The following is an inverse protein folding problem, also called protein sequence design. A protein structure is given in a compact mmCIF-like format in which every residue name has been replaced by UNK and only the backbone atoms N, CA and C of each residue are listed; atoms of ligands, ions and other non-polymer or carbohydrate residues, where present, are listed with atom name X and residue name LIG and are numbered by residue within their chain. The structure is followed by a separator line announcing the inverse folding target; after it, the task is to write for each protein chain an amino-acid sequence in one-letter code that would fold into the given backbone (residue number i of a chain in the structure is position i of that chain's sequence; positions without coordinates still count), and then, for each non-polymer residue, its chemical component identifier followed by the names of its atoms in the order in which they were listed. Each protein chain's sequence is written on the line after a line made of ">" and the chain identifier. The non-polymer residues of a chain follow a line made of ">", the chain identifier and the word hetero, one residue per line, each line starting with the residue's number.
data_IF_514507383463
#
_entry.id   IF_514507383463
#
_cell.length_a   1.000
_cell.length_b   1.000
_cell.length_c   1.000
_cell.angle_alpha   90.00
_cell.angle_beta   90.00
_cell.angle_gamma   90.00
#
_symmetry.space_group_name_H-M   'P 1'
#
loop_
_entity.id
_entity.type
_entity.pdbx_description
1 polymer ?
#
# COMPACT_ATOMS: atom_id res chain seq x y z
N UNK A 1 -8.01 23.70 18.52
CA UNK A 1 -7.50 24.49 19.15
C UNK A 1 -6.48 24.16 20.42
N UNK A 2 -4.99 24.48 20.17
CA UNK A 2 -3.93 24.21 21.50
C UNK A 2 -4.31 25.68 21.95
N UNK A 3 -4.20 25.92 23.06
CA UNK A 3 -4.57 26.80 24.16
C UNK A 3 -3.19 28.08 23.42
N UNK A 4 -3.43 29.28 22.91
CA UNK A 4 -2.82 30.02 22.57
C UNK A 4 -0.95 30.70 23.42
N UNK A 5 -1.49 30.32 24.63
CA UNK A 5 -0.23 30.30 26.11
C UNK A 5 0.58 29.02 25.66
N UNK A 6 0.02 28.23 25.75
CA UNK A 6 1.52 26.94 25.49
C UNK A 6 2.09 27.26 24.29
N UNK A 7 1.57 27.02 23.06
CA UNK A 7 2.75 27.33 21.92
C UNK A 7 3.61 28.48 21.87
N UNK A 8 2.85 29.74 22.54
CA UNK A 8 3.81 30.70 23.12
C UNK A 8 5.37 30.38 23.50
N UNK A 9 5.08 29.77 25.07
CA UNK A 9 5.92 29.39 25.64
C UNK A 9 7.02 28.19 24.79
N UNK A 10 6.18 27.57 23.93
CA UNK A 10 7.06 26.23 23.66
C UNK A 10 8.33 27.07 22.46
N UNK A 11 7.36 28.60 21.74
CA UNK A 11 8.31 28.82 20.63
C UNK A 11 9.42 29.81 21.46
N UNK A 12 8.80 30.67 22.37
CA UNK A 12 10.01 31.41 23.50
C UNK A 12 11.26 30.05 23.76
N UNK A 13 11.28 28.90 23.98
CA UNK A 13 11.97 28.61 24.70
C UNK A 13 12.66 27.63 23.26
N UNK A 14 12.20 27.38 22.10
CA UNK A 14 12.84 26.85 20.73
C UNK A 14 13.83 27.86 20.51
N UNK A 15 13.65 29.43 20.45
CA UNK A 15 14.49 29.89 19.82
C UNK A 15 15.52 30.14 20.62
N UNK A 16 15.31 29.68 22.10
CA UNK A 16 17.20 29.13 22.64
C UNK A 16 17.53 27.95 21.91
N UNK A 17 17.34 27.21 21.75
CA UNK A 17 17.79 26.45 20.74
C UNK A 17 18.58 26.31 19.65
N UNK A 18 19.90 25.40 19.84
CA UNK A 18 20.90 25.82 18.31
C UNK A 18 20.54 24.52 17.42
N UNK A 19 19.47 23.95 17.60
CA UNK A 19 19.46 22.88 16.85
C UNK A 19 18.07 22.03 17.29
N UNK A 20 17.51 21.71 16.46
CA UNK A 20 16.26 20.41 16.33
C UNK A 20 16.20 19.53 16.01
N UNK A 21 15.81 18.51 16.77
CA UNK A 21 16.35 16.87 15.82
C UNK A 21 14.75 16.22 15.93
N UNK A 22 15.17 15.28 14.69
CA UNK A 22 13.56 14.53 14.63
C UNK A 22 14.88 13.18 13.97
N UNK A 23 14.73 12.50 15.51
CA UNK A 23 15.70 10.86 15.16
C UNK A 23 15.08 9.54 15.16
N UNK A 24 13.84 9.71 14.06
CA UNK A 24 12.92 8.63 13.98
C UNK A 24 13.87 7.58 13.26
N UNK A 25 13.27 6.26 14.01
CA UNK A 25 13.96 4.95 13.38
C UNK A 25 13.68 4.77 12.26
N UNK A 26 13.94 4.85 10.94
CA UNK A 26 13.91 4.48 9.98
C UNK A 26 13.39 2.90 9.50
N UNK A 27 11.93 3.19 8.93
CA UNK A 27 11.03 1.71 9.21
C UNK A 27 10.18 2.59 7.76
N UNK A 28 9.24 1.46 7.26
CA UNK A 28 8.24 1.69 6.42
C UNK A 28 7.07 2.55 6.97
N UNK A 29 6.69 2.96 8.21
CA UNK A 29 5.93 3.79 8.62
C UNK A 29 6.78 5.13 8.77
N UNK A 30 7.85 5.28 8.95
CA UNK A 30 8.10 6.94 9.22
C UNK A 30 8.80 7.36 7.53
N UNK A 31 9.28 6.44 6.96
CA UNK A 31 9.84 6.84 5.49
C UNK A 31 8.39 7.62 5.38
N UNK A 32 7.50 7.00 4.88
CA UNK A 32 5.74 7.84 4.90
C UNK A 32 4.88 9.10 5.47
N UNK A 33 6.01 9.31 6.39
CA UNK A 33 5.53 10.17 7.19
C UNK A 33 5.94 11.63 7.02
N UNK A 34 5.04 12.36 6.75
CA UNK A 34 5.43 14.23 6.65
C UNK A 34 5.52 14.75 8.34
N UNK A 35 6.78 14.81 8.84
CA UNK A 35 6.73 15.13 10.19
C UNK A 35 6.26 16.64 10.68
N UNK A 36 5.09 16.92 11.03
CA UNK A 36 4.80 18.47 11.91
C UNK A 36 5.70 18.99 12.49
N UNK A 37 6.32 18.57 13.25
CA UNK A 37 7.79 18.98 14.10
C UNK A 37 8.82 19.61 13.29
N UNK A 38 8.71 19.61 12.20
CA UNK A 38 9.99 19.66 11.37
C UNK A 38 9.19 20.96 10.86
N UNK A 39 8.30 21.17 10.31
CA UNK A 39 7.47 22.48 10.25
C UNK A 39 7.57 23.66 11.32
N UNK A 40 7.29 23.41 12.24
CA UNK A 40 7.16 24.16 13.73
C UNK A 40 8.64 24.38 14.16
N UNK A 41 9.78 23.57 14.09
CA UNK A 41 10.71 24.08 14.36
C UNK A 41 11.71 25.13 13.32
N UNK A 42 11.37 24.61 12.47
CA UNK A 42 11.80 25.66 10.50
C UNK A 42 11.15 27.29 10.89
N UNK A 43 9.58 27.43 11.23
CA UNK A 43 9.02 28.46 11.49
C UNK A 43 9.65 28.83 13.21
N UNK A 44 9.74 28.42 13.65
CA UNK A 44 11.00 29.27 14.85
C UNK A 44 12.45 29.38 14.80
N UNK A 45 12.47 29.39 13.28
CA UNK A 45 13.95 29.72 12.97
C UNK A 45 15.33 28.85 13.09
N UNK A 46 14.33 27.61 14.30
CA UNK A 46 15.57 26.50 14.54
C UNK A 46 16.00 25.77 13.26
N UNK A 47 17.03 25.67 12.62
CA UNK A 47 17.71 24.15 11.68
C UNK A 47 17.56 22.76 12.12
N UNK A 48 17.06 22.25 11.17
CA UNK A 48 16.75 20.34 12.17
C UNK A 48 17.48 19.24 11.53
N UNK A 49 17.92 18.86 12.36
CA UNK A 49 18.84 17.61 12.26
C UNK A 49 17.79 16.41 11.83
N UNK A 50 17.18 15.56 11.18
CA UNK A 50 16.59 14.54 10.83
C UNK A 50 17.54 13.44 10.41
N UNK A 51 16.60 12.19 10.76
CA UNK A 51 16.93 11.02 10.14
C UNK A 51 16.20 10.71 8.35
N UNK A 52 16.50 10.12 7.54
CA UNK A 52 15.97 9.77 6.24
C UNK A 52 14.53 9.70 6.26
N UNK A 53 13.72 11.06 5.88
CA UNK A 53 12.28 11.04 5.15
C UNK A 53 12.44 12.00 4.44
N UNK A 54 12.03 10.86 3.23
CA UNK A 54 11.39 11.57 1.79
C UNK A 54 11.12 12.50 1.54
N UNK A 55 9.73 12.71 2.09
CA UNK A 55 9.08 13.82 2.10
C UNK A 55 9.46 15.54 2.01
N UNK A 56 10.88 15.41 3.36
CA UNK A 56 11.68 16.62 3.20
C UNK A 56 13.25 16.46 3.06
N UNK A 57 13.14 16.10 1.88
CA UNK A 57 14.65 16.28 1.40
C UNK A 57 15.09 17.65 0.55
N UNK A 58 16.37 17.97 0.90
CA UNK A 58 16.34 19.13 0.67
C UNK A 58 15.80 20.72 0.82
N UNK A 59 15.18 20.37 1.92
CA UNK A 59 14.50 20.90 2.71
C UNK A 59 15.54 21.90 3.24
N UNK A 60 15.60 23.59 3.00
CA UNK A 60 16.69 24.70 3.64
C UNK A 60 16.48 24.51 4.77
N UNK A 61 18.24 24.98 5.41
CA UNK A 61 17.51 25.11 6.88
C UNK A 61 17.34 23.82 7.81
N UNK A 62 17.79 22.51 6.90
CA UNK A 62 17.57 21.12 7.32
C UNK A 62 18.98 20.07 6.92
N UNK A 63 19.52 19.62 7.43
CA UNK A 63 20.42 18.14 7.24
C UNK A 63 19.55 17.36 7.36
N UNK A 64 19.43 16.13 6.18
CA UNK A 64 19.14 14.70 6.72
C UNK A 64 20.75 14.24 6.43
N UNK A 65 20.65 13.06 7.76
CA UNK A 65 21.77 11.93 7.84
C UNK A 65 21.40 10.45 7.61
N UNK A 66 22.17 10.05 7.08
CA UNK A 66 22.36 8.70 6.47
C UNK A 66 22.56 7.39 7.51
N UNK A 67 23.69 7.92 8.74
CA UNK A 67 23.89 7.70 9.63
C UNK A 67 23.83 7.98 10.76
N UNK A 68 24.37 7.48 12.15
CA UNK A 68 24.66 7.83 13.40
C UNK A 68 25.63 9.23 13.38
N UNK A 69 26.54 8.64 13.24
CA UNK A 69 27.75 9.37 12.09
C UNK A 69 27.69 10.90 11.74
N UNK A 70 26.73 10.90 10.45
CA UNK A 70 26.53 12.21 9.67
C UNK A 70 25.25 13.05 10.88
N UNK A 71 24.64 11.97 11.44
CA UNK A 71 23.59 12.49 12.14
C UNK A 71 24.48 13.49 13.45
N UNK A 72 25.29 12.84 14.24
CA UNK A 72 25.99 13.56 15.30
C UNK A 72 26.93 14.65 14.84
N UNK A 73 27.55 14.62 13.45
CA UNK A 73 28.55 15.50 12.80
C UNK A 73 27.25 16.79 12.27
N UNK A 74 26.27 16.91 12.05
CA UNK A 74 25.49 17.67 11.37
C UNK A 74 24.74 18.65 13.04
N UNK A 75 24.54 17.53 14.00
CA UNK A 75 24.16 17.90 15.12
C UNK A 75 25.19 18.85 15.79
N UNK A 76 26.54 18.30 15.80
CA UNK A 76 27.58 19.22 16.26
C UNK A 76 28.15 20.36 15.05
N UNK A 77 27.95 20.31 14.01
CA UNK A 77 28.38 21.21 12.92
C UNK A 77 27.01 22.65 13.53
N UNK A 78 25.96 22.34 13.63
CA UNK A 78 24.75 23.83 13.96
C UNK A 78 25.12 23.97 15.40
N UNK A 79 25.36 23.23 16.35
CA UNK A 79 25.46 23.66 17.54
C UNK A 79 27.16 24.38 17.81
N UNK A 80 28.08 23.97 17.09
CA UNK A 80 29.30 24.98 17.02
C UNK A 80 29.56 26.11 15.87
N UNK A 81 28.29 26.48 15.31
CA UNK A 81 28.27 27.36 14.11
C UNK A 81 28.66 28.60 14.88
N UNK A 82 29.35 29.48 13.63
CA UNK A 82 29.59 31.18 14.49
C UNK A 82 28.01 31.63 13.93
N UNK A 83 27.82 32.90 14.88
CA UNK A 83 26.27 33.58 14.92
C UNK A 83 26.28 33.80 13.42
N UNK A 84 27.38 34.99 12.69
CA UNK A 84 26.80 35.03 11.35
C UNK A 84 26.45 33.77 10.56
N UNK A 85 27.46 32.95 10.56
CA UNK A 85 26.84 31.81 9.95
C UNK A 85 25.35 30.85 10.09
N UNK A 86 25.05 31.08 11.68
CA UNK A 86 24.36 30.81 12.25
C UNK A 86 22.64 31.01 11.97
N UNK A 87 22.86 32.50 12.08
CA UNK A 87 21.81 33.37 11.40
C UNK A 87 21.02 33.25 10.04
N UNK A 88 22.05 32.83 8.89
CA UNK A 88 21.87 32.60 7.57
C UNK A 88 20.70 31.22 7.47
N UNK A 89 21.47 29.89 8.17
CA UNK A 89 20.45 28.72 8.60
C UNK A 89 18.96 29.29 8.97
N UNK A 90 19.59 30.10 10.04
CA UNK A 90 18.19 30.37 10.79
C UNK A 90 16.99 31.05 9.50
N UNK A 91 17.60 31.84 8.72
CA UNK A 91 16.84 33.22 7.85
C UNK A 91 16.35 31.87 6.83
N UNK A 92 17.12 30.97 6.09
CA UNK A 92 16.67 29.48 5.45
C UNK A 92 15.58 28.84 5.73
N UNK A 93 15.67 28.37 7.45
CA UNK A 93 14.67 27.66 8.13
C UNK A 93 12.86 28.66 7.83
N UNK A 94 12.93 30.04 8.20
CA UNK A 94 12.01 30.50 8.24
C UNK A 94 11.21 30.65 6.84
N UNK A 95 12.61 31.04 5.93
CA UNK A 95 11.79 31.20 4.83
C UNK A 95 11.06 29.66 3.84
N UNK A 96 11.76 28.56 4.43
CA UNK A 96 11.24 27.33 4.00
C UNK A 96 10.05 26.87 4.39
N UNK A 97 9.97 27.23 5.64
CA UNK A 97 8.47 27.12 6.49
C UNK A 97 7.52 27.79 6.17
N UNK A 98 7.40 28.88 5.45
CA UNK A 98 6.69 29.61 4.71
C UNK A 98 6.20 29.21 3.48
N UNK A 99 6.33 28.34 2.48
CA UNK A 99 6.23 27.59 1.53
C UNK A 99 5.28 25.98 2.00
N UNK A 100 5.32 25.87 3.72
CA UNK A 100 4.22 24.37 3.93
C UNK A 100 3.01 24.90 4.78
N UNK A 101 2.77 26.46 4.58
CA UNK A 101 2.03 26.86 5.48
C UNK A 101 0.88 26.57 4.51
N UNK A 102 -0.85 26.16 5.72
CA UNK A 102 -1.70 25.67 4.72
C UNK A 102 -2.43 26.59 3.51
N UNK A 103 -2.67 28.19 3.73
CA UNK A 103 -2.89 28.95 2.68
C UNK A 103 -1.90 28.49 1.08
N UNK A 104 -0.58 27.84 1.43
CA UNK A 104 0.37 28.57 -0.05
C UNK A 104 0.29 26.71 -0.33
N UNK A 105 0.16 25.58 0.50
CA UNK A 105 -0.20 24.17 -0.10
C UNK A 105 -1.69 24.23 -0.76
N UNK A 106 -2.36 24.79 -0.30
CA UNK A 106 -3.86 24.64 -0.70
C UNK A 106 -4.13 25.50 -1.81
N UNK A 107 -3.35 26.38 -2.01
CA UNK A 107 -3.91 27.33 -3.51
C UNK A 107 -2.64 26.77 -4.53
N UNK A 108 -1.40 25.80 -3.88
CA UNK A 108 -1.08 24.98 -4.92
C UNK A 108 -1.99 23.70 -5.68
N UNK A 109 -2.25 23.22 -4.11
CA UNK A 109 -3.71 21.44 -4.74
C UNK A 109 -4.73 22.32 -5.60
N UNK A 110 -5.45 24.00 -5.08
CA UNK A 110 -6.35 24.12 -5.99
C UNK A 110 -5.79 24.15 -7.29
N UNK A 111 -4.36 25.31 -7.47
CA UNK A 111 -4.18 25.39 -8.81
C UNK A 111 -3.97 24.41 -9.65
N UNK A 112 -3.39 23.28 -8.97
CA UNK A 112 -3.29 21.81 -10.01
C UNK A 112 -4.84 21.33 -10.26
N UNK A 113 -5.74 20.93 -9.17
CA UNK A 113 -7.17 20.61 -9.80
C UNK A 113 -7.71 21.61 -10.96
N UNK A 114 -7.48 22.95 -10.65
CA UNK A 114 -8.44 23.72 -11.61
C UNK A 114 -7.85 24.47 -13.16
N UNK A 115 -6.39 23.89 -13.18
CA UNK A 115 -6.00 24.08 -14.66
C UNK A 115 -6.44 22.52 -15.30
N UNK A 116 -7.46 23.26 -16.17
CA UNK A 116 -8.21 22.16 -17.42
C UNK A 116 -7.66 20.88 -17.51
N UNK A 117 -7.10 20.56 -17.52
CA UNK A 117 -5.77 19.36 -17.80
C UNK A 117 -4.99 18.67 -16.59
N UNK A 118 -5.45 17.98 -15.85
CA UNK A 118 -4.95 17.59 -14.59
C UNK A 118 -4.21 15.91 -15.95
N UNK A 119 -3.13 16.91 -16.33
CA UNK A 119 -1.91 16.33 -16.67
C UNK A 119 -1.05 15.89 -15.62
N UNK A 120 -1.52 15.46 -14.48
CA UNK A 120 -0.64 15.14 -13.15
C UNK A 120 0.28 14.16 -13.86
N UNK A 121 0.84 13.70 -14.57
CA UNK A 121 1.71 12.52 -15.43
C UNK A 121 2.52 13.57 -15.91
N UNK A 122 2.67 14.94 -15.97
CA UNK A 122 4.21 15.74 -16.30
C UNK A 122 4.60 16.39 -15.08
N UNK A 123 3.36 16.37 -13.78
CA UNK A 123 3.80 17.34 -12.96
C UNK A 123 4.80 16.15 -12.20
N UNK A 124 4.50 15.10 -11.70
CA UNK A 124 5.19 13.83 -10.97
C UNK A 124 6.42 13.26 -12.12
N UNK A 125 7.18 13.68 -12.44
CA UNK A 125 8.31 12.73 -13.11
C UNK A 125 9.08 11.29 -12.36
N UNK A 126 8.44 10.89 -12.00
CA UNK A 126 8.92 9.63 -11.22
C UNK A 126 10.74 9.55 -11.27
N UNK A 127 10.61 9.85 -12.28
CA UNK A 127 12.66 9.43 -12.27
C UNK A 127 13.26 10.70 -11.77
N UNK A 128 12.18 11.54 -11.66
CA UNK A 128 12.93 12.86 -10.27
C UNK A 128 13.04 12.04 -9.31
N UNK A 129 12.20 11.73 -8.28
CA UNK A 129 11.57 10.88 -7.24
C UNK A 129 12.55 9.94 -6.86
N UNK A 130 12.93 9.04 -7.89
CA UNK A 130 13.93 8.35 -8.13
C UNK A 130 15.33 8.51 -7.90
N UNK A 131 15.55 9.51 -8.27
CA UNK A 131 17.32 10.28 -8.06
C UNK A 131 17.38 10.79 -7.10
N UNK A 132 16.08 11.37 -6.54
CA UNK A 132 16.27 11.72 -4.90
C UNK A 132 16.34 10.92 -3.92
N UNK A 133 15.39 10.21 -4.02
CA UNK A 133 15.29 8.55 -3.12
C UNK A 133 16.74 7.96 -3.57
N UNK A 134 17.01 7.67 -4.81
CA UNK A 134 18.25 7.11 -4.59
C UNK A 134 19.79 7.58 -3.86
N UNK A 135 19.90 8.92 -3.49
CA UNK A 135 20.90 9.62 -2.68
C UNK A 135 20.61 8.72 -1.00
N UNK A 136 20.03 8.26 -0.82
CA UNK A 136 19.65 7.48 0.36
C UNK A 136 19.46 5.75 0.35
N UNK A 137 19.80 5.48 -0.54
CA UNK A 137 20.12 3.91 -0.86
C UNK A 137 20.92 3.07 0.19
N UNK A 138 21.38 3.96 1.32
CA UNK A 138 22.13 3.16 2.22
C UNK A 138 20.80 2.40 2.96
N UNK A 139 20.04 2.75 2.81
CA UNK A 139 18.84 2.32 4.15
C UNK A 139 17.89 1.12 3.47
N UNK A 140 18.02 -0.02 3.87
CA UNK A 140 16.72 -1.18 3.31
C UNK A 140 15.68 -1.03 2.54
N UNK A 141 14.88 -0.29 3.68
CA UNK A 141 13.48 0.27 3.14
C UNK A 141 13.36 1.27 2.06
N UNK A 142 14.60 2.45 2.00
CA UNK A 142 14.69 3.15 0.84
C UNK A 142 14.90 2.15 -0.75
N UNK A 143 15.83 1.10 -0.12
CA UNK A 143 16.09 0.30 -1.58
C UNK A 143 14.75 -0.36 -2.00
N UNK A 144 13.53 -0.97 -0.75
CA UNK A 144 12.45 -1.46 -1.18
C UNK A 144 11.75 -0.49 -2.18
N UNK A 145 11.60 0.52 -1.38
CA UNK A 145 11.37 1.93 -2.56
C UNK A 145 11.49 1.89 -4.05
N UNK A 146 12.91 2.23 -3.96
CA UNK A 146 13.25 2.48 -5.04
C UNK A 146 13.06 1.26 -6.25
N UNK A 147 13.14 -0.17 -6.08
CA UNK A 147 12.41 -1.35 -6.37
C UNK A 147 11.22 -0.75 -6.94
N UNK A 148 10.37 -0.64 -6.36
CA UNK A 148 9.26 -0.77 -6.27
C UNK A 148 8.82 0.62 -7.67
N UNK A 149 9.72 1.55 -7.47
CA UNK A 149 9.38 2.47 -8.18
C UNK A 149 10.30 2.30 -9.52
N UNK A 150 11.10 1.34 -9.74
CA UNK A 150 11.90 0.79 -11.04
C UNK A 150 10.62 0.30 -11.66
N UNK A 151 10.12 -0.89 -10.79
CA UNK A 151 8.94 -1.72 -11.78
C UNK A 151 8.02 -0.73 -12.40
N UNK A 152 7.79 0.50 -11.58
CA UNK A 152 6.64 1.33 -12.32
C UNK A 152 7.10 2.38 -13.17
N UNK A 153 8.18 2.28 -13.52
CA UNK A 153 9.26 3.15 -14.37
C UNK A 153 9.87 1.64 -15.89
N UNK A 154 9.17 0.69 -15.65
CA UNK A 154 9.51 -0.48 -16.43
C UNK A 154 10.96 -0.93 -15.99
N UNK A 155 11.32 -0.39 -15.85
CA UNK A 155 13.34 -0.52 -15.46
C UNK A 155 13.10 -1.80 -14.76
N UNK A 156 12.75 -2.63 -15.08
CA UNK A 156 12.64 -4.44 -15.06
C UNK A 156 14.18 -5.33 -13.69
N UNK A 157 15.10 -4.79 -14.93
CA UNK A 157 16.06 -5.29 -14.62
C UNK A 157 17.31 -4.22 -13.42
N UNK A 158 16.89 -2.96 -13.22
CA UNK A 158 17.24 -2.76 -11.82
C UNK A 158 16.51 -3.00 -10.42
N UNK A 159 14.96 -3.06 -10.85
CA UNK A 159 14.33 -3.41 -10.15
C UNK A 159 14.57 -4.90 -9.23
N UNK A 160 14.92 -6.03 -10.25
CA UNK A 160 15.48 -7.34 -10.21
C UNK A 160 17.18 -6.95 -9.49
N UNK A 161 17.97 -6.01 -9.97
CA UNK A 161 19.13 -6.04 -9.00
C UNK A 161 18.57 -5.71 -7.38
N UNK A 162 17.96 -4.28 -7.54
CA UNK A 162 18.00 -3.87 -6.21
C UNK A 162 17.33 -4.80 -5.27
N UNK A 163 16.01 -5.99 -5.39
CA UNK A 163 15.24 -6.62 -4.82
C UNK A 163 15.91 -7.54 -4.88
N UNK A 164 16.90 -8.59 -5.40
CA UNK A 164 17.93 -9.41 -5.59
C UNK A 164 19.13 -9.07 -4.19
N UNK A 165 19.71 -7.97 -4.26
CA UNK A 165 20.56 -7.57 -3.02
C UNK A 165 19.47 -7.61 -1.79
N UNK A 166 18.39 -6.92 -1.48
CA UNK A 166 17.74 -6.85 -0.50
C UNK A 166 17.90 -8.36 0.12
N UNK A 167 17.22 -9.43 -0.95
CA UNK A 167 17.02 -10.86 -0.35
C UNK A 167 18.08 -11.36 0.47
N UNK A 168 19.47 -11.37 -0.83
CA UNK A 168 20.63 -11.28 -0.33
C UNK A 168 21.47 -10.92 1.12
N UNK A 169 21.17 -9.92 1.63
CA UNK A 169 21.21 -9.10 2.81
C UNK A 169 20.04 -10.00 3.64
N UNK A 170 19.35 -10.20 3.83
CA UNK A 170 18.48 -10.81 4.37
C UNK A 170 17.32 -9.63 4.87
N UNK A 171 16.86 -9.03 4.15
CA UNK A 171 16.30 -7.70 4.08
C UNK A 171 14.88 -7.99 3.90
N UNK A 172 13.82 -7.67 3.86
CA UNK A 172 12.69 -7.64 4.13
C UNK A 172 12.24 -6.85 2.58
N UNK A 173 11.87 -7.40 1.70
CA UNK A 173 11.43 -7.17 0.23
C UNK A 173 9.93 -7.18 -0.29
N UNK A 174 9.57 -6.23 -0.93
CA UNK A 174 8.33 -5.85 -1.43
C UNK A 174 8.02 -7.23 -2.85
N UNK A 175 7.95 -8.72 -1.85
CA UNK A 175 7.57 -9.77 -2.71
C UNK A 175 7.13 -9.41 -4.06
N UNK A 176 5.60 -9.31 -4.44
CA UNK A 176 4.91 -8.92 -5.22
C UNK A 176 5.41 -8.33 -6.66
N UNK A 177 6.18 -6.89 -6.33
CA UNK A 177 6.69 -5.91 -7.35
C UNK A 177 8.07 -6.78 -7.94
N UNK A 178 8.96 -7.57 -6.87
CA UNK A 178 10.00 -8.29 -7.57
C UNK A 178 9.50 -9.35 -8.12
N UNK A 179 8.28 -9.94 -7.89
CA UNK A 179 7.92 -11.21 -8.97
C UNK A 179 7.47 -10.47 -10.28
N UNK A 180 6.63 -9.41 -10.14
CA UNK A 180 6.20 -8.82 -11.27
C UNK A 180 7.62 -8.53 -12.71
N UNK A 181 9.04 -8.06 -11.54
CA UNK A 181 9.93 -7.79 -12.56
C UNK A 181 10.35 -8.83 -13.39
N UNK A 182 10.33 -9.84 -12.72
CA UNK A 182 10.87 -11.42 -13.10
C UNK A 182 9.96 -11.89 -14.03
N UNK A 183 8.67 -11.51 -14.24
CA UNK A 183 7.58 -11.82 -15.03
C UNK A 183 7.39 -11.05 -15.93
N UNK A 184 8.14 -9.79 -16.14
CA UNK A 184 8.44 -9.03 -17.33
C UNK A 184 9.36 -9.41 -18.34
N UNK A 185 10.49 -10.10 -17.37
CA UNK A 185 11.59 -10.46 -18.08
C UNK A 185 11.31 -11.57 -18.54
N UNK A 186 10.26 -11.90 -18.45
CA UNK A 186 9.53 -13.58 -18.92
C UNK A 186 9.91 -14.92 -18.61
N UNK A 187 10.79 -14.30 -17.05
CA UNK A 187 11.04 -15.81 -16.10
C UNK A 187 9.74 -15.83 -14.75
N UNK A 188 8.89 -16.98 -15.51
CA UNK A 188 7.41 -16.92 -14.92
C UNK A 188 7.87 -18.07 -13.48
N UNK A 189 8.67 -18.42 -13.81
CA UNK A 189 8.95 -19.62 -13.14
C UNK A 189 9.76 -19.11 -11.45
N UNK A 190 10.27 -17.85 -11.69
CA UNK A 190 11.04 -17.48 -10.67
C UNK A 190 9.76 -16.58 -9.93
N UNK A 191 8.95 -15.51 -10.57
CA UNK A 191 7.95 -14.98 -10.59
C UNK A 191 6.58 -15.67 -9.57
N UNK A 192 6.14 -17.09 -9.89
CA UNK A 192 5.61 -17.98 -9.16
C UNK A 192 6.18 -18.22 -7.82
N UNK A 193 7.72 -18.76 -7.69
CA UNK A 193 9.09 -18.80 -6.49
C UNK A 193 8.29 -17.80 -5.63
N UNK A 194 8.49 -16.33 -6.05
CA UNK A 194 8.20 -15.59 -4.80
C UNK A 194 7.11 -15.29 -4.70
N UNK A 195 6.05 -15.53 -5.83
CA UNK A 195 4.44 -15.13 -5.25
C UNK A 195 4.02 -16.48 -4.31
N UNK A 196 4.79 -17.48 -4.23
CA UNK A 196 4.27 -18.65 -3.47
C UNK A 196 4.85 -18.62 -1.85
N UNK A 197 6.12 -17.83 -1.94
CA UNK A 197 7.32 -17.51 -0.86
C UNK A 197 6.40 -16.21 0.19
N UNK A 198 5.65 -15.23 -0.81
CA UNK A 198 4.85 -14.30 0.04
C UNK A 198 3.78 -14.78 0.45
N UNK A 199 3.08 -16.04 -0.17
CA UNK A 199 2.13 -16.69 0.59
C UNK A 199 2.29 -17.08 1.70
N UNK A 200 3.47 -17.89 1.68
CA UNK A 200 4.07 -18.18 3.21
C UNK A 200 4.43 -17.48 3.91
N UNK A 201 5.04 -16.32 4.10
CA UNK A 201 5.55 -14.73 4.83
C UNK A 201 4.04 -14.36 5.40
N UNK A 202 2.86 -14.32 4.40
CA UNK A 202 1.45 -13.69 5.10
C UNK A 202 0.48 -14.33 5.68
N UNK A 203 0.66 -16.06 5.40
CA UNK A 203 -0.56 -17.25 5.55
C UNK A 203 -1.17 -17.31 4.69
N UNK A 204 -1.03 -16.91 3.76
CA UNK A 204 -1.99 -16.84 2.46
C UNK A 204 -1.89 -18.31 1.58
N UNK A 205 -2.61 -19.27 2.47
CA UNK A 205 -2.41 -20.75 1.88
C UNK A 205 -3.40 -20.36 0.71
N UNK A 206 -4.32 -20.08 0.38
CA UNK A 206 -5.47 -19.60 -0.47
C UNK A 206 -4.52 -19.28 -1.97
N UNK A 207 -3.41 -18.31 -1.92
CA UNK A 207 -2.62 -17.82 -2.89
C UNK A 207 -1.67 -19.08 -3.76
N UNK A 208 -0.92 -20.13 -2.77
CA UNK A 208 -0.72 -21.21 -3.13
C UNK A 208 -1.60 -22.02 -4.35
N UNK A 209 -2.63 -22.38 -3.45
CA UNK A 209 -3.66 -22.89 -4.28
C UNK A 209 -4.13 -22.38 -5.58
N UNK A 210 -4.51 -21.27 -5.44
CA UNK A 210 -4.67 -20.33 -6.74
C UNK A 210 -3.79 -20.30 -7.73
N UNK A 211 -2.41 -19.88 -7.71
CA UNK A 211 -1.06 -20.31 -8.36
C UNK A 211 -1.19 -21.56 -9.21
N UNK A 212 -1.60 -22.40 -8.23
CA UNK A 212 -1.68 -24.12 -9.00
C UNK A 212 -2.64 -24.44 -9.95
N UNK A 213 -3.73 -23.66 -9.62
CA UNK A 213 -5.03 -23.50 -10.37
C UNK A 213 -4.45 -23.34 -11.46
N UNK A 214 -3.54 -21.98 -11.97
CA UNK A 214 -3.63 -21.16 -13.05
C UNK A 214 -2.50 -21.29 -13.55
N UNK A 215 -1.33 -22.31 -13.21
CA UNK A 215 0.00 -23.14 -13.54
C UNK A 215 -0.92 -24.57 -14.24
N UNK A 216 -1.75 -24.59 -14.57
CA UNK A 216 -2.38 -25.98 -15.20
C UNK A 216 -2.71 -25.71 -16.22
N UNK A 217 -2.74 -24.18 -16.44
CA UNK A 217 -3.61 -23.73 -17.60
C UNK A 217 -2.53 -23.72 -18.96
N UNK A 218 -3.25 -23.57 -20.43
CA UNK A 218 -2.23 -23.92 -21.50
C UNK A 218 -1.34 -22.51 -21.19
N UNK A 219 -1.59 -21.27 -20.72
CA UNK A 219 -1.55 -19.83 -20.62
C UNK A 219 -1.46 -19.31 -19.48
N UNK A 220 -0.31 -19.50 -18.57
CA UNK A 220 -0.85 -19.24 -17.24
C UNK A 220 0.09 -17.71 -17.19
N UNK A 221 0.77 -17.27 -17.90
CA UNK A 221 1.55 -16.46 -17.22
C UNK A 221 0.32 -14.75 -17.46
N UNK A 222 -0.51 -14.73 -18.34
CA UNK A 222 -1.21 -13.42 -17.88
C UNK A 222 -2.26 -13.13 -16.73
N UNK A 223 -2.51 -14.72 -16.44
CA UNK A 223 -3.39 -14.77 -15.09
C UNK A 223 -2.76 -14.53 -13.95
N UNK A 224 -1.23 -15.42 -13.84
CA UNK A 224 -0.13 -14.58 -13.03
C UNK A 224 0.44 -13.24 -13.43
N UNK A 225 0.35 -12.71 -13.95
CA UNK A 225 0.34 -11.05 -14.18
C UNK A 225 -0.90 -10.63 -13.17
N UNK A 226 -1.58 -10.91 -13.78
CA UNK A 226 -3.23 -10.33 -13.38
C UNK A 226 -2.93 -10.36 -11.51
N UNK A 227 -2.79 -11.27 -11.28
CA UNK A 227 -2.91 -11.62 -9.39
C UNK A 227 -1.70 -10.77 -9.05
N UNK A 228 -0.27 -11.17 -9.83
CA UNK A 228 0.63 -9.80 -9.24
C UNK A 228 0.44 -8.59 -8.92
N UNK A 229 -0.17 -8.21 -10.45
CA UNK A 229 -0.62 -6.40 -10.31
C UNK A 229 -1.36 -6.53 -9.22
N UNK A 230 -2.56 -7.35 -9.16
CA UNK A 230 -3.30 -7.11 -7.58
C UNK A 230 -2.70 -6.96 -6.26
N UNK A 231 -1.86 -7.80 -6.41
CA UNK A 231 -1.09 -8.07 -5.00
C UNK A 231 -0.51 -6.99 -4.65
N UNK A 232 0.45 -6.27 -6.10
CA UNK A 232 1.26 -5.07 -6.24
C UNK A 232 0.79 -3.76 -5.55
N UNK A 233 -1.22 -3.48 -5.57
CA UNK A 233 -2.09 -2.46 -5.50
C UNK A 233 -1.95 -1.73 -6.99
N UNK A 234 -1.89 -2.31 -7.57
CA UNK A 234 -1.87 -2.13 -9.40
C UNK A 234 -3.45 -2.33 -9.67
N UNK A 235 -4.52 -2.36 -8.92
CA UNK A 235 -5.74 -2.54 -9.53
C UNK A 235 -6.43 -2.40 -10.89
N UNK A 236 -6.16 -0.98 -10.89
CA UNK A 236 -6.41 -0.44 -12.71
C UNK A 236 -5.82 -1.26 -13.62
N UNK A 237 -4.76 -1.55 -13.60
CA UNK A 237 -3.76 -2.42 -14.78
C UNK A 237 -4.51 -4.08 -14.58
N UNK A 238 -4.28 -4.63 -13.67
CA UNK A 238 -4.61 -5.95 -13.34
C UNK A 238 -6.48 -6.01 -13.93
N UNK A 239 -6.93 -5.20 -13.75
CA UNK A 239 -9.01 -4.72 -14.51
C UNK A 239 -8.18 -4.96 -15.60
N UNK A 240 -7.50 -3.86 -16.37
CA UNK A 240 -7.53 -3.98 -17.96
C UNK A 240 -6.67 -5.38 -18.79
N UNK A 241 -5.75 -5.71 -17.53
CA UNK A 241 -5.32 -6.76 -18.26
C UNK A 241 -6.29 -8.08 -18.34
N UNK A 242 -7.23 -8.23 -16.92
CA UNK A 242 -8.04 -9.67 -16.65
C UNK A 242 -8.91 -9.68 -17.60
N UNK A 243 -9.51 -8.04 -18.19
CA UNK A 243 -11.02 -7.72 -19.24
C UNK A 243 -10.28 -8.26 -20.37
N UNK A 244 -9.29 -7.75 -20.82
CA UNK A 244 -8.96 -8.20 -22.19
C UNK A 244 -8.26 -9.55 -22.02
N UNK A 245 -8.29 -10.67 -20.98
CA UNK A 245 -7.82 -11.85 -20.89
C UNK A 245 -9.16 -12.71 -21.50
N UNK A 246 -10.28 -11.96 -20.59
CA UNK A 246 -11.92 -12.78 -20.75
C UNK A 246 -12.13 -12.63 -22.27
N UNK A 247 -11.88 -11.26 -23.13
CA UNK A 247 -12.25 -10.80 -24.24
C UNK A 247 -11.73 -11.46 -25.23
N UNK A 248 -10.50 -11.83 -25.19
CA UNK A 248 -9.41 -12.32 -26.20
C UNK A 248 -9.77 -14.06 -26.39
N UNK A 249 -9.57 -14.21 -25.16
CA UNK A 249 -9.48 -16.06 -25.04
C UNK A 249 -10.85 -16.98 -25.49
N UNK A 250 -12.01 -15.92 -25.12
CA UNK A 250 -13.51 -16.81 -25.20
C UNK A 250 -13.32 -17.54 -23.70
N UNK A 251 -12.27 -17.63 -22.93
CA UNK A 251 -12.36 -18.20 -21.67
C UNK A 251 -12.82 -18.18 -20.42
N UNK A 252 -14.14 -18.26 -20.33
CA UNK A 252 -14.92 -18.27 -19.31
C UNK A 252 -13.95 -19.22 -18.19
N UNK A 253 -12.71 -19.06 -17.68
CA UNK A 253 -11.99 -19.68 -16.91
C UNK A 253 -13.00 -19.47 -15.33
N UNK A 254 -12.81 -19.97 -14.94
CA UNK A 254 -13.73 -19.58 -13.46
C UNK A 254 -12.79 -18.85 -12.35
N UNK A 255 -12.00 -19.06 -12.30
CA UNK A 255 -10.68 -18.26 -11.72
C UNK A 255 -10.47 -16.69 -12.14
N UNK A 256 -10.43 -16.72 -13.64
CA UNK A 256 -10.50 -15.14 -14.25
C UNK A 256 -11.38 -14.48 -13.67
N UNK A 257 -12.66 -15.06 -13.84
CA UNK A 257 -13.51 -14.60 -13.40
C UNK A 257 -13.81 -13.97 -11.87
N UNK A 258 -13.11 -15.87 -11.13
CA UNK A 258 -12.81 -15.15 -9.62
C UNK A 258 -11.94 -14.24 -9.43
N UNK A 259 -10.90 -13.85 -9.91
CA UNK A 259 -10.16 -12.77 -9.95
C UNK A 259 -10.64 -10.94 -9.94
N UNK A 260 -11.36 -11.35 -10.97
CA UNK A 260 -12.66 -10.32 -11.25
C UNK A 260 -13.50 -9.82 -10.24
N UNK A 261 -13.80 -10.83 -9.86
CA UNK A 261 -14.73 -10.85 -8.45
C UNK A 261 -13.87 -9.96 -7.32
N UNK A 262 -12.89 -10.58 -7.05
CA UNK A 262 -12.12 -9.43 -6.53
C UNK A 262 -11.36 -8.46 -6.17
N UNK A 263 -11.13 -8.48 -7.91
CA UNK A 263 -10.96 -6.75 -7.95
C UNK A 263 -11.99 -5.47 -7.96
N UNK A 264 -13.43 -6.15 -8.47
CA UNK A 264 -14.39 -5.40 -8.12
C UNK A 264 -14.85 -4.91 -6.17
N UNK A 265 -14.61 -6.07 -5.54
CA UNK A 265 -14.64 -5.95 -4.27
C UNK A 265 -13.33 -5.36 -3.61
N UNK A 266 -12.71 -4.97 -3.85
CA UNK A 266 -11.23 -4.19 -3.38
C UNK A 266 -11.58 -2.79 -4.14
N UNK A 267 -12.24 -2.37 -4.88
CA UNK A 267 -13.07 -1.39 -5.44
C UNK A 267 -14.19 -0.21 -4.74
N UNK A 268 -15.01 -1.65 -4.28
CA UNK A 268 -16.16 -1.15 -3.24
C UNK A 268 -17.49 -1.44 -4.24
N UNK A 269 -17.09 -1.87 -5.38
CA UNK A 269 -18.22 -2.16 -6.28
C UNK A 269 -18.71 -3.73 -6.20
N UNK A 270 -19.46 -4.09 -5.34
CA UNK A 270 -19.95 -5.46 -4.47
C UNK A 270 -21.04 -5.76 -5.66
N UNK A 271 -21.71 -5.27 -6.13
CA UNK A 271 -22.89 -5.25 -6.92
C UNK A 271 -22.71 -6.53 -8.26
N UNK A 272 -20.71 -5.56 -8.90
CA UNK A 272 -20.24 -6.35 -10.14
C UNK A 272 -19.66 -7.64 -9.54
N UNK A 273 -19.11 -7.72 -8.18
CA UNK A 273 -18.30 -8.76 -7.59
C UNK A 273 -19.59 -9.69 -6.95
N UNK A 274 -20.42 -9.75 -6.75
CA UNK A 274 -21.35 -10.63 -6.99
C UNK A 274 -21.98 -10.98 -8.11
N UNK A 275 -22.17 -10.68 -8.98
CA UNK A 275 -22.33 -11.13 -10.50
C UNK A 275 -21.44 -11.84 -10.86
N UNK A 276 -20.24 -11.41 -10.71
CA UNK A 276 -18.82 -12.10 -10.84
C UNK A 276 -18.47 -13.53 -10.68
N UNK A 277 -19.02 -13.32 -9.30
CA UNK A 277 -19.15 -14.78 -8.42
C UNK A 277 -20.41 -15.45 -9.08
N UNK A 278 -21.16 -15.35 -9.13
CA UNK A 278 -22.39 -15.72 -9.53
C UNK A 278 -22.01 -16.76 -10.78
N UNK A 279 -21.36 -15.55 -11.94
CA UNK A 279 -20.75 -16.25 -12.95
C UNK A 279 -19.61 -17.39 -12.70
N UNK A 280 -18.93 -17.53 -11.73
CA UNK A 280 -17.90 -18.30 -11.44
C UNK A 280 -18.53 -19.76 -11.01
N UNK A 281 -19.49 -19.88 -10.41
CA UNK A 281 -20.89 -20.61 -9.80
C UNK A 281 -21.43 -21.84 -11.13
N UNK A 282 -21.68 -20.76 -12.53
CA UNK A 282 -22.30 -21.40 -13.82
C UNK A 282 -20.58 -22.32 -14.38
N UNK A 283 -19.66 -21.76 -14.24
CA UNK A 283 -18.40 -22.13 -14.53
C UNK A 283 -17.91 -23.16 -14.20
N UNK A 284 -17.49 -22.97 -13.11
CA UNK A 284 -16.92 -24.02 -12.25
C UNK A 284 -17.56 -25.51 -11.43
N UNK A 285 -17.01 -26.75 -11.58
CA UNK A 285 -17.58 -27.86 -11.26
C UNK A 285 -17.35 -28.03 -9.80
N UNK A 286 -16.28 -27.57 -9.08
CA UNK A 286 -16.32 -27.31 -7.82
C UNK A 286 -16.67 -25.79 -7.00
N UNK A 287 -16.74 -25.80 -6.05
CA UNK A 287 -17.06 -24.84 -5.12
C UNK A 287 -16.80 -23.50 -5.93
N UNK A 288 -17.57 -22.42 -6.07
CA UNK A 288 -17.14 -21.06 -6.52
C UNK A 288 -16.31 -20.55 -5.83
N UNK A 289 -16.30 -20.46 -4.88
CA UNK A 289 -15.86 -19.59 -3.46
C UNK A 289 -14.28 -20.28 -3.04
N UNK A 290 -13.84 -21.61 -4.20
CA UNK A 290 -12.06 -21.64 -4.38
C UNK A 290 -11.40 -21.28 -5.14
N UNK A 291 -12.01 -19.92 -5.91
CA UNK A 291 -11.59 -19.15 -6.86
C UNK A 291 -11.72 -18.04 -6.62
N UNK A 292 -12.07 -17.50 -5.36
CA UNK A 292 -11.92 -16.54 -4.74
C UNK A 292 -11.40 -16.01 -3.32
N UNK A 293 -10.47 -14.98 -3.60
CA UNK A 293 -10.17 -14.74 -1.86
C UNK A 293 -10.79 -15.15 -0.68
N UNK A 294 -10.02 -15.19 0.52
CA UNK A 294 -10.90 -15.09 1.73
C UNK A 294 -11.68 -13.74 1.65
N UNK A 295 -10.85 -12.75 1.61
CA UNK A 295 -11.16 -11.28 1.98
C UNK A 295 -12.06 -10.44 1.17
N UNK A 296 -12.36 -11.49 0.18
CA UNK A 296 -13.56 -11.11 -1.01
C UNK A 296 -14.49 -11.79 -0.44
N UNK A 297 -14.44 -12.91 -0.49
CA UNK A 297 -15.73 -13.69 0.89
C UNK A 297 -16.40 -13.14 1.78
N UNK A 298 -15.62 -12.47 2.40
CA UNK A 298 -16.27 -11.69 3.70
C UNK A 298 -16.77 -10.49 3.23
N UNK A 299 -16.28 -9.91 2.09
CA UNK A 299 -16.81 -8.23 2.40
C UNK A 299 -18.12 -8.68 1.38
N UNK A 300 -18.14 -9.71 0.41
CA UNK A 300 -19.58 -10.21 -0.26
C UNK A 300 -20.58 -11.00 0.80
N UNK A 301 -20.04 -11.67 1.66
CA UNK A 301 -21.02 -11.77 3.00
C UNK A 301 -21.68 -10.84 3.86
N UNK A 302 -20.76 -10.39 4.20
CA UNK A 302 -21.45 -8.58 4.39
C UNK A 302 -22.51 -7.47 3.55
N UNK A 303 -22.36 -7.78 2.60
CA UNK A 303 -22.94 -7.20 1.55
C UNK A 303 -24.84 -8.02 1.30
N UNK A 304 -24.19 -9.13 1.25
CA UNK A 304 -25.24 -10.15 1.21
C UNK A 304 -26.29 -9.70 2.36
N UNK A 305 -25.51 -9.72 3.64
CA UNK A 305 -26.44 -9.40 4.77
C UNK A 305 -26.91 -7.83 4.77
N UNK A 306 -26.29 -7.38 4.30
CA UNK A 306 -27.04 -5.83 4.51
C UNK A 306 -28.40 -5.50 3.31
N UNK A 307 -28.22 -6.39 2.25
CA UNK A 307 -29.49 -7.21 1.40
C UNK A 307 -30.29 -8.32 1.81
N UNK A 308 -30.37 -8.33 2.84
CA UNK A 308 -31.26 -9.39 3.50
C UNK A 308 -31.39 -10.90 3.02
N UNK A 309 -30.26 -11.41 2.20
CA UNK A 309 -29.37 -11.99 1.37
C UNK A 309 -29.05 -13.56 2.28
N UNK A 310 -29.82 -14.00 3.59
CA UNK A 310 -28.99 -14.47 4.68
C UNK A 310 -28.29 -15.75 4.25
N UNK A 311 -29.23 -16.67 3.55
CA UNK A 311 -28.54 -17.86 3.04
C UNK A 311 -27.36 -18.22 2.32
N UNK A 312 -26.98 -16.66 1.54
CA UNK A 312 -25.98 -16.89 0.71
C UNK A 312 -24.66 -16.26 1.35
N UNK A 313 -24.68 -15.30 2.49
CA UNK A 313 -24.36 -14.83 3.44
C UNK A 313 -23.99 -15.72 4.20
N UNK A 314 -24.41 -16.99 4.59
CA UNK A 314 -24.32 -18.37 5.52
C UNK A 314 -23.22 -18.79 5.09
N UNK A 315 -23.36 -19.20 3.41
CA UNK A 315 -22.46 -19.62 2.84
C UNK A 315 -21.23 -19.52 2.01
N UNK A 316 -21.05 -18.15 1.71
CA UNK A 316 -19.59 -17.31 1.52
C UNK A 316 -18.88 -17.56 3.00
N UNK A 317 -19.69 -17.60 4.17
CA UNK A 317 -19.08 -17.33 5.53
C UNK A 317 -18.68 -18.62 5.88
N UNK A 318 -19.44 -19.71 5.78
CA UNK A 318 -18.66 -21.08 5.84
C UNK A 318 -17.97 -21.67 4.91
N UNK A 319 -17.77 -20.99 3.43
CA UNK A 319 -16.44 -21.25 2.63
C UNK A 319 -14.68 -20.60 3.61
N UNK A 320 -15.03 -19.85 4.01
CA UNK A 320 -13.61 -19.27 4.84
C UNK A 320 -13.49 -20.61 5.29
N UNK A 321 -14.26 -21.62 5.95
CA UNK A 321 -13.41 -22.77 7.06
C UNK A 321 -12.78 -23.01 5.84
N UNK A 322 -12.85 -23.88 4.81
CA UNK A 322 -12.11 -23.94 3.50
C UNK A 322 -10.83 -23.94 3.31
N UNK A 323 -10.72 -22.53 4.17
CA UNK A 323 -9.49 -21.70 3.84
C UNK A 323 -8.58 -21.76 5.11
N UNK A 324 -8.96 -22.70 6.43
CA UNK A 324 -8.60 -22.40 7.35
C UNK A 324 -8.87 -21.27 8.40
N UNK A 325 -9.96 -20.56 8.00
CA UNK A 325 -10.18 -19.22 9.03
C UNK A 325 -11.42 -19.79 9.83
N UNK A 326 -11.78 -20.96 10.29
CA UNK A 326 -12.54 -21.18 11.08
C UNK A 326 -13.06 -20.41 12.28
N UNK A 327 -12.49 -19.65 12.84
CA UNK A 327 -12.55 -18.28 13.52
C UNK A 327 -13.11 -17.19 13.02
N UNK A 328 -12.29 -16.86 11.69
CA UNK A 328 -13.40 -15.37 11.10
C UNK A 328 -14.93 -16.11 10.73
N UNK A 329 -14.77 -17.35 10.00
CA UNK A 329 -15.89 -17.88 9.34
C UNK A 329 -17.19 -17.90 10.75
N UNK A 330 -16.70 -18.73 12.22
CA UNK A 330 -17.55 -18.28 13.53
C UNK A 330 -17.87 -17.27 13.74
N UNK A 331 -17.31 -16.16 13.80
CA UNK A 331 -17.42 -14.94 13.80
C UNK A 331 -18.40 -14.00 12.55
N UNK A 332 -18.56 -14.41 11.30
CA UNK A 332 -19.14 -13.61 10.46
C UNK A 332 -20.36 -14.78 10.32
N UNK A 333 -20.42 -15.63 10.86
CA UNK A 333 -21.76 -16.50 11.13
C UNK A 333 -22.52 -15.74 12.05
N UNK A 334 -22.04 -15.84 13.17
CA UNK A 334 -22.72 -15.15 14.44
C UNK A 334 -23.47 -13.17 14.18
N UNK A 335 -22.64 -12.88 13.45
CA UNK A 335 -22.76 -11.60 12.80
C UNK A 335 -23.98 -11.15 11.99
N UNK A 336 -24.10 -12.91 10.77
CA UNK A 336 -25.11 -13.17 10.11
C UNK A 336 -26.39 -13.25 11.21
N UNK A 337 -26.37 -13.61 11.76
CA UNK A 337 -27.45 -14.49 13.15
C UNK A 337 -28.19 -13.44 13.87
N UNK A 338 -27.47 -12.65 13.87
CA UNK A 338 -27.61 -11.31 14.97
C UNK A 338 -28.20 -10.80 13.92
N UNK A 339 -28.26 -10.31 12.47
CA UNK A 339 -28.45 -9.41 11.63
C UNK A 339 -30.01 -9.69 11.26
N UNK A 340 -30.17 -11.07 11.36
CA UNK A 340 -31.06 -11.93 10.85
C UNK A 340 -32.04 -11.74 11.79
N UNK A 341 -31.49 -11.86 13.33
CA UNK A 341 -32.40 -12.21 14.14
C UNK A 341 -33.22 -10.46 14.52
N UNK A 342 -32.36 -9.25 14.15
CA UNK A 342 -32.86 -8.19 14.02
C UNK A 342 -33.74 -7.80 12.75
N UNK A 343 -33.52 -8.22 11.84
CA UNK A 343 -34.07 -8.27 10.65
C UNK A 343 -35.79 -8.76 10.77
N UNK A 344 -35.78 -9.43 11.90
CA UNK A 344 -37.15 -10.85 11.95
C UNK A 344 -37.65 -11.70 11.17
N UNK A 345 -36.22 -12.78 11.05
CA UNK A 345 -36.40 -13.54 9.45
C UNK A 345 -36.16 -14.53 10.60
N UNK A 346 -37.35 -15.43 10.92
CA UNK A 346 -36.67 -16.62 12.39
C UNK A 346 -37.32 -17.81 11.31
N UNK A 347 -37.44 -17.52 10.29
CA UNK A 347 -37.99 -18.84 9.21
C UNK A 347 -36.04 -19.30 9.07
N UNK A 348 -35.29 -18.57 8.23
CA UNK A 348 -33.66 -18.91 8.43
C UNK A 348 -33.09 -19.27 9.05
N UNK A 349 -33.48 -18.49 10.15
CA UNK A 349 -32.58 -19.11 11.85
C UNK A 349 -33.14 -20.66 11.96
N UNK A 350 -34.61 -21.11 11.80
CA UNK A 350 -34.50 -22.53 11.99
C UNK A 350 -34.24 -23.15 10.81
N UNK A 351 -34.16 -23.21 10.02
CA UNK A 351 -33.45 -23.67 8.83
C UNK A 351 -31.99 -24.24 9.15
N UNK A 352 -31.21 -22.96 9.44
CA UNK A 352 -29.86 -23.01 9.60
C UNK A 352 -29.32 -24.56 10.47
N UNK A 353 -28.46 -25.17 10.14
CA UNK A 353 -28.12 -26.25 10.60
C UNK A 353 -27.13 -25.57 11.52
N UNK A 354 -26.28 -24.28 11.47
CA UNK A 354 -25.48 -23.81 12.13
C UNK A 354 -26.49 -22.41 13.05
N UNK A 355 -27.08 -22.37 12.96
CA UNK A 355 -27.38 -21.38 13.99
C UNK A 355 -27.81 -21.47 15.40
N UNK A 356 -27.22 -21.04 16.51
CA UNK A 356 -27.53 -21.52 17.65
C UNK A 356 -28.59 -21.71 18.64
#
# INVERSE_FOLDING_TARGET
>A
MAKNGDSQVAIDNLQHARVAIIPFKVNKLTVSVTPLKFFEYLASGVPVVTTVMPDIIDVPGSIMANSCEEFLEAVDMYVNMEPLSYEREADKARMSAEGYFWSEMLDRLLSALLSDGCDLGQSLNLHVVYSEFARFASHPVIIDDLMCMAVRLEEFEEAVRLGMGLLESGCQVHLPDLALAYLKMGDLNEAVRLLKWYGDCEGHDWLKKHIDIIMRESSPAGLIEVLTLRLSGRQPEALQLVDAILTEERCSHPLAVGLLASLFAEMYELDLALGALEKVRELADEGAEVYVDPKTLEDLADALCEKRRFEEAESLALALSSYGLSHLSTQKLGDIYYNAFLAGEPEFLLRSKHAP
#
